data_IF_333596112680
#
_entry.id   IF_333596112680
#
_cell.length_a   1.000
_cell.length_b   1.000
_cell.length_c   1.000
_cell.angle_alpha   90.00
_cell.angle_beta   90.00
_cell.angle_gamma   90.00
#
_symmetry.space_group_name_H-M   'P 1'
#
loop_
_entity.id
_entity.type
_entity.pdbx_description
1 polymer ?
#
# COMPACT_ATOMS: atom_id res chain seq x y z
N UNK A 1 5.33 7.22 13.81
CA UNK A 1 4.92 7.35 12.35
C UNK A 1 4.22 6.08 11.87
N UNK A 2 3.09 5.74 11.43
CA UNK A 2 2.47 4.70 10.86
C UNK A 2 2.97 4.76 9.06
N UNK A 3 2.40 3.55 8.60
CA UNK A 3 3.39 3.10 7.31
C UNK A 3 2.02 2.46 6.54
N UNK A 4 2.35 2.81 5.31
CA UNK A 4 1.35 1.98 4.07
C UNK A 4 2.82 1.59 2.75
N UNK A 5 1.99 0.40 2.10
CA UNK A 5 2.64 -0.40 1.54
C UNK A 5 1.92 -0.92 0.26
N UNK A 6 2.16 -0.58 -0.91
CA UNK A 6 1.69 -1.66 -1.70
C UNK A 6 2.38 -2.74 -2.70
N UNK A 7 2.00 -4.05 -2.92
CA UNK A 7 2.31 -5.12 -3.73
C UNK A 7 1.51 -5.05 -5.01
N UNK A 8 2.52 -5.15 -6.21
CA UNK A 8 1.81 -5.28 -7.38
C UNK A 8 2.27 -6.44 -8.01
N UNK A 9 1.49 -7.53 -8.54
CA UNK A 9 2.04 -8.51 -9.41
C UNK A 9 0.96 -8.93 -10.80
N UNK A 10 1.47 -9.46 -11.27
CA UNK A 10 0.58 -10.24 -12.84
C UNK A 10 0.30 -9.27 -13.50
N UNK A 11 0.65 -8.04 -13.37
CA UNK A 11 0.93 -6.93 -14.17
C UNK A 11 1.41 -5.65 -14.77
N UNK A 12 1.94 -5.24 -16.05
CA UNK A 12 2.67 -4.28 -16.57
C UNK A 12 1.99 -2.92 -16.32
N UNK A 13 3.15 -1.87 -15.50
CA UNK A 13 2.70 -0.54 -14.95
C UNK A 13 3.44 0.34 -16.07
N UNK A 14 2.35 0.72 -16.87
CA UNK A 14 3.35 1.63 -17.75
C UNK A 14 3.40 3.06 -17.10
N UNK A 15 4.52 3.48 -16.78
CA UNK A 15 4.96 4.25 -16.04
C UNK A 15 5.46 5.93 -16.90
N UNK A 16 5.33 5.73 -18.42
CA UNK A 16 5.96 6.57 -19.31
C UNK A 16 5.42 7.88 -18.90
N UNK A 17 3.87 8.16 -18.26
CA UNK A 17 3.66 9.51 -17.99
C UNK A 17 4.07 9.93 -16.71
N UNK A 18 4.69 9.39 -15.97
CA UNK A 18 5.37 9.87 -14.50
C UNK A 18 6.28 10.57 -15.11
N UNK A 19 7.23 11.93 -14.54
CA UNK A 19 8.11 12.76 -14.47
C UNK A 19 9.08 12.41 -13.95
N UNK A 20 9.85 11.61 -13.84
CA UNK A 20 11.23 10.45 -13.56
C UNK A 20 11.55 11.21 -14.65
N UNK A 21 12.57 11.94 -14.25
CA UNK A 21 14.36 12.00 -15.12
C UNK A 21 14.87 11.32 -14.39
N UNK A 22 14.61 9.64 -14.70
CA UNK A 22 15.96 8.60 -14.63
C UNK A 22 16.96 8.73 -15.45
N UNK A 23 17.91 9.39 -15.34
CA UNK A 23 19.37 9.49 -15.75
C UNK A 23 19.83 8.53 -15.08
N UNK A 24 19.80 7.34 -15.05
CA UNK A 24 20.49 6.14 -14.21
C UNK A 24 20.46 4.64 -15.18
N UNK A 25 21.38 4.45 -15.88
CA UNK A 25 21.30 3.12 -16.37
C UNK A 25 21.89 2.43 -15.62
N UNK A 26 21.20 0.87 -14.92
CA UNK A 26 21.86 0.08 -14.45
C UNK A 26 21.27 -0.22 -12.95
N UNK A 27 20.23 -0.12 -12.23
CA UNK A 27 19.69 -0.80 -10.91
C UNK A 27 19.55 -2.17 -11.61
N UNK A 28 20.10 -3.18 -11.30
CA UNK A 28 20.36 -4.67 -11.52
C UNK A 28 18.97 -4.62 -10.73
N UNK A 29 17.42 -4.82 -11.39
CA UNK A 29 16.63 -5.03 -10.91
C UNK A 29 17.15 -6.76 -9.73
N UNK A 30 18.06 -6.18 -8.22
CA UNK A 30 17.89 -7.58 -7.58
C UNK A 30 16.11 -8.16 -7.28
N UNK A 31 15.94 -9.64 -7.72
CA UNK A 31 14.74 -10.16 -7.45
C UNK A 31 14.56 -9.86 -6.31
N UNK A 32 13.83 -9.08 -5.37
CA UNK A 32 14.09 -8.93 -3.86
C UNK A 32 12.45 -9.51 -4.00
N UNK A 33 12.39 -10.55 -3.64
CA UNK A 33 11.34 -11.97 -3.84
C UNK A 33 10.43 -10.85 -2.38
N UNK A 34 10.25 -9.55 -2.02
CA UNK A 34 9.43 -9.05 -0.84
C UNK A 34 8.00 -10.18 -0.93
N UNK A 35 7.96 -11.02 0.63
CA UNK A 35 7.17 -11.62 0.97
C UNK A 35 6.00 -10.74 1.15
N UNK A 36 4.40 -10.88 1.71
CA UNK A 36 3.15 -10.17 2.05
C UNK A 36 3.71 -10.19 3.25
N UNK A 37 4.03 -11.47 3.89
CA UNK A 37 4.11 -11.39 5.42
C UNK A 37 5.54 -10.77 6.40
N UNK A 38 6.92 -10.36 5.02
CA UNK A 38 7.72 -9.51 5.35
C UNK A 38 7.47 -8.41 5.87
N UNK A 39 7.12 -7.89 4.70
CA UNK A 39 6.11 -6.23 4.33
C UNK A 39 5.14 -6.07 5.93
N UNK A 40 4.56 -7.34 6.01
CA UNK A 40 3.17 -6.77 7.21
C UNK A 40 3.84 -6.77 8.90
N UNK A 41 5.25 -7.42 9.16
CA UNK A 41 5.92 -7.82 9.96
C UNK A 41 7.01 -6.51 10.41
N UNK A 42 7.42 -5.96 8.78
CA UNK A 42 8.63 -4.83 8.75
C UNK A 42 7.00 -3.50 9.10
N UNK A 43 6.01 -3.63 8.88
CA UNK A 43 4.70 -2.52 9.38
C UNK A 43 4.64 -2.63 10.84
N UNK A 44 4.47 -4.10 11.83
CA UNK A 44 4.30 -4.54 13.22
C UNK A 44 4.90 -4.02 13.90
N UNK A 45 6.82 -4.03 13.48
CA UNK A 45 7.51 -3.55 14.51
C UNK A 45 7.62 -2.10 14.30
N UNK A 46 6.98 -1.06 13.61
CA UNK A 46 6.54 0.23 14.16
C UNK A 46 5.52 0.54 14.91
N UNK A 47 5.13 -0.63 16.04
CA UNK A 47 4.09 -0.64 16.64
C UNK A 47 2.81 0.53 16.44
N UNK A 48 2.49 -0.04 14.51
CA UNK A 48 0.75 0.44 15.32
C UNK A 48 -0.22 -0.02 15.60
N UNK A 49 -1.59 0.80 15.89
CA UNK A 49 -2.72 0.17 16.55
C UNK A 49 -3.29 -0.77 15.87
N UNK A 50 -3.20 -0.64 14.47
CA UNK A 50 -4.41 -1.44 13.50
C UNK A 50 -3.42 -1.62 12.67
N UNK A 51 -3.65 -3.07 11.62
CA UNK A 51 -2.44 -3.39 10.34
C UNK A 51 -3.78 -3.86 9.50
N UNK A 52 -4.42 -3.28 8.57
CA UNK A 52 -5.22 -4.06 7.39
C UNK A 52 -4.61 -4.09 6.10
N UNK A 53 -5.48 -5.05 5.27
CA UNK A 53 -4.85 -5.56 4.08
C UNK A 53 -5.55 -5.74 3.21
N UNK A 54 -5.85 -5.05 1.99
CA UNK A 54 -7.01 -4.99 0.99
C UNK A 54 -6.27 -5.88 -0.69
N UNK A 55 -6.66 -6.53 -0.81
CA UNK A 55 -6.41 -7.08 -2.53
C UNK A 55 -7.40 -7.11 -3.56
N UNK A 56 -6.85 -6.77 -4.59
CA UNK A 56 -7.69 -6.36 -5.73
C UNK A 56 -7.37 -7.16 -6.99
N UNK A 57 -7.97 -7.91 -7.45
CA UNK A 57 -7.66 -8.82 -8.17
C UNK A 57 -8.31 -8.15 -9.89
N UNK A 58 -7.41 -7.95 -10.74
CA UNK A 58 -7.64 -7.70 -11.93
C UNK A 58 -7.99 -8.78 -13.34
N UNK A 59 -8.81 -8.83 -14.23
CA UNK A 59 -8.54 -10.11 -15.17
C UNK A 59 -7.47 -9.68 -16.15
N UNK A 60 -5.94 -9.95 -16.58
CA UNK A 60 -5.52 -9.83 -17.64
C UNK A 60 -5.16 -11.14 -19.04
N UNK A 61 -4.79 -10.63 -19.62
CA UNK A 61 -5.20 -11.57 -20.82
C UNK A 61 -3.51 -13.03 -20.42
N UNK A 62 -2.96 -12.78 -19.95
CA UNK A 62 -1.89 -13.65 -19.61
C UNK A 62 -2.09 -14.24 -17.90
N UNK A 63 -2.82 -13.81 -17.55
CA UNK A 63 -3.21 -14.15 -15.99
C UNK A 63 -3.75 -13.12 -15.42
N UNK A 64 -4.31 -13.33 -13.35
CA UNK A 64 -4.60 -12.67 -13.19
C UNK A 64 -4.03 -11.77 -12.46
N UNK A 65 -3.76 -10.28 -12.76
CA UNK A 65 -2.92 -9.65 -11.82
C UNK A 65 -4.15 -9.35 -10.65
N UNK A 66 -2.93 -9.01 -9.57
CA UNK A 66 -3.28 -8.55 -7.73
C UNK A 66 -2.35 -7.39 -8.00
N UNK A 67 -3.56 -6.46 -7.12
CA UNK A 67 -3.00 -5.39 -6.45
C UNK A 67 -3.18 -5.57 -5.07
N UNK A 68 -2.46 -5.54 -3.85
CA UNK A 68 -2.44 -5.67 -2.40
C UNK A 68 -1.99 -4.25 -1.99
N UNK A 69 -2.80 -3.97 -1.24
CA UNK A 69 -2.54 -2.43 -0.25
C UNK A 69 -2.59 -2.79 1.31
N UNK A 70 -1.33 -2.22 1.52
CA UNK A 70 -1.63 -2.89 3.21
C UNK A 70 -1.26 -1.09 4.05
N UNK A 71 -2.37 -0.98 5.34
CA UNK A 71 -2.46 0.24 6.02
C UNK A 71 -1.85 -0.30 7.07
N UNK A 72 -1.34 0.04 7.55
CA UNK A 72 -0.50 0.32 9.38
C UNK A 72 -1.47 1.63 9.80
N UNK A 73 -2.10 1.90 11.07
CA UNK A 73 -2.65 3.04 11.78
C UNK A 73 -1.80 2.88 13.12
N UNK A 74 -1.57 3.94 13.41
CA UNK A 74 -1.03 4.46 14.66
C UNK A 74 -1.60 5.92 14.94
N UNK A 75 -2.80 5.95 15.77
CA UNK A 75 -3.59 6.75 16.04
C UNK A 75 -2.92 7.18 16.89
N UNK A 76 -2.74 8.46 16.90
CA UNK A 76 -2.15 9.82 18.26
C UNK A 76 -3.25 10.47 18.81
N UNK A 77 -4.45 10.80 18.21
CA UNK A 77 -5.60 10.81 18.40
C UNK A 77 -6.65 10.49 17.78
N UNK A 78 -8.09 10.18 18.36
CA UNK A 78 -9.38 10.10 18.40
C UNK A 78 -9.59 8.97 18.93
N UNK A 79 -11.11 8.54 18.88
CA UNK A 79 -11.21 7.13 20.57
C UNK A 79 -11.84 6.21 18.96
N UNK A 80 -11.51 6.10 18.32
CA UNK A 80 -11.76 4.63 17.54
C UNK A 80 -10.55 4.49 16.77
N UNK A 81 -9.94 3.51 17.05
CA UNK A 81 -9.12 3.12 16.23
C UNK A 81 -9.45 2.33 14.50
N UNK A 82 -9.12 3.47 13.44
CA UNK A 82 -9.14 2.75 12.40
C UNK A 82 -8.62 2.16 11.96
N UNK A 83 -8.75 1.20 10.97
CA UNK A 83 -8.36 0.09 9.87
C UNK A 83 -8.29 0.25 8.31
N UNK A 84 -7.01 0.98 8.57
CA UNK A 84 -6.87 1.05 6.76
C UNK A 84 -6.21 0.09 6.05
N UNK A 85 -6.64 -0.36 4.71
CA UNK A 85 -7.33 0.68 3.71
C UNK A 85 -8.70 0.52 3.77
N UNK A 86 -9.00 2.05 3.86
CA UNK A 86 -10.81 2.46 3.81
C UNK A 86 -11.14 2.30 2.42
N UNK A 87 -12.38 1.86 2.24
CA UNK A 87 -13.01 1.03 0.93
C UNK A 87 -14.27 1.91 0.80
N UNK A 88 -14.93 2.74 -0.09
CA UNK A 88 -16.44 3.51 0.09
C UNK A 88 -17.18 2.52 -0.87
N UNK A 89 -18.11 2.88 -0.96
CA UNK A 89 -19.32 2.33 -1.83
C UNK A 89 -19.00 1.92 -3.13
N UNK A 90 -18.48 2.67 -4.08
CA UNK A 90 -18.10 2.86 -5.57
C UNK A 90 -16.54 2.25 -5.20
N UNK A 91 -15.85 1.35 -4.27
CA UNK A 91 -15.12 0.44 -4.30
C UNK A 91 -13.53 1.38 -4.49
N UNK A 92 -13.89 2.57 -4.45
CA UNK A 92 -12.08 3.22 -4.07
C UNK A 92 -11.83 2.93 -2.43
N UNK A 93 -10.89 2.66 -3.13
CA UNK A 93 -9.30 2.34 -2.18
C UNK A 93 -8.84 3.77 -1.29
N UNK A 94 -8.79 4.24 -0.41
CA UNK A 94 -7.95 5.10 0.50
C UNK A 94 -6.81 4.40 1.33
N UNK A 95 -5.79 4.73 0.85
CA UNK A 95 -4.75 4.87 1.88
C UNK A 95 -4.09 6.14 2.16
N UNK A 96 -4.02 6.48 3.45
CA UNK A 96 -3.58 7.74 4.04
C UNK A 96 -2.57 7.41 5.06
N UNK A 97 -1.49 8.50 5.53
CA UNK A 97 -0.71 9.07 6.47
C UNK A 97 -0.95 9.89 6.93
N UNK A 98 -1.25 10.51 8.24
CA UNK A 98 -1.50 11.37 8.76
C UNK A 98 -2.49 11.78 9.57
N UNK A 99 -2.95 12.87 10.37
CA UNK A 99 -3.57 13.57 10.80
C UNK A 99 -5.67 13.80 9.98
N UNK A 100 -6.49 13.37 10.07
CA UNK A 100 -7.58 14.23 9.64
C UNK A 100 -7.91 15.21 10.88
N UNK A 101 -7.39 16.40 10.51
CA UNK A 101 -8.10 17.73 11.84
C UNK A 101 -9.78 17.55 11.34
N UNK A 102 -10.31 16.86 12.40
CA UNK A 102 -11.44 16.82 12.89
C UNK A 102 -11.47 18.98 13.53
N UNK A 103 -12.33 19.58 13.08
CA UNK A 103 -12.78 20.51 13.87
C UNK A 103 -13.77 20.53 14.75
N UNK A 104 -13.75 20.43 16.18
CA UNK A 104 -14.89 20.06 17.03
C UNK A 104 -14.62 21.31 17.65
#
# INVERSE_FOLDING_TARGET
>A
MCGIALTVSGIRINISSLPFDSTSPNRQSENLVISLDDLKEALRRRGPDSLGVKKVNFPHNDGNGELCFIGATLQLRGTLPLVQPLVDASRNILLYNGTFCYFV
#
